data_IF_053781950926
#
_entry.id   IF_053781950926
#
_cell.length_a   1.000
_cell.length_b   1.000
_cell.length_c   1.000
_cell.angle_alpha   90.00
_cell.angle_beta   90.00
_cell.angle_gamma   90.00
#
_symmetry.space_group_name_H-M   'P 1'
#
loop_
_entity.id
_entity.type
_entity.pdbx_description
1 polymer ?
#
# COMPACT_ATOMS: atom_id res chain seq x y z
N UNK A 1 -5.82 -17.63 8.13
CA UNK A 1 -5.39 -15.98 8.08
C UNK A 1 -4.45 -16.13 6.86
N UNK A 2 -4.68 -15.02 6.10
CA UNK A 2 -4.21 -14.69 4.50
C UNK A 2 -2.25 -14.67 4.35
N UNK A 3 -2.33 -13.81 5.75
CA UNK A 3 -0.20 -13.40 5.79
C UNK A 3 -0.02 -13.25 7.33
N UNK A 4 1.13 -13.67 7.78
CA UNK A 4 1.71 -13.65 9.09
C UNK A 4 2.18 -12.45 9.58
N UNK A 5 1.98 -12.09 10.68
CA UNK A 5 2.89 -10.74 11.52
C UNK A 5 3.88 -11.31 12.46
N UNK A 6 3.94 -12.67 12.42
CA UNK A 6 4.22 -13.52 12.92
C UNK A 6 5.44 -14.44 11.87
N UNK A 7 6.83 -13.97 12.10
CA UNK A 7 7.88 -14.64 11.24
C UNK A 7 8.55 -15.77 12.08
N UNK A 8 7.46 -16.42 12.55
CA UNK A 8 7.83 -17.86 13.41
C UNK A 8 7.27 -19.08 11.81
N UNK A 9 8.26 -19.59 11.74
CA UNK A 9 8.38 -20.85 10.84
C UNK A 9 6.97 -22.12 11.34
N UNK A 10 5.97 -21.40 11.13
CA UNK A 10 4.90 -22.85 11.62
C UNK A 10 4.74 -23.34 10.12
N UNK A 11 5.07 -24.76 10.23
CA UNK A 11 5.32 -25.79 8.96
C UNK A 11 3.79 -25.51 8.62
N UNK A 12 2.61 -25.36 9.19
CA UNK A 12 1.41 -25.66 9.10
C UNK A 12 0.35 -24.85 8.74
N UNK A 13 0.82 -23.43 8.58
CA UNK A 13 -0.11 -22.48 8.40
C UNK A 13 -0.45 -22.13 6.85
N UNK A 14 -1.41 -21.60 6.88
CA UNK A 14 -2.06 -21.35 5.04
C UNK A 14 -1.80 -20.41 4.58
N UNK A 15 -0.67 -19.94 4.21
CA UNK A 15 -0.71 -18.14 3.73
C UNK A 15 -0.44 -18.15 2.45
N UNK A 16 -1.65 -17.33 1.69
CA UNK A 16 -1.40 -16.72 0.63
C UNK A 16 -0.11 -16.11 -0.25
N UNK A 17 0.72 -15.93 0.69
CA UNK A 17 1.81 -14.82 0.25
C UNK A 17 2.92 -14.85 1.48
N UNK A 18 4.08 -14.48 1.46
CA UNK A 18 5.09 -13.70 2.50
C UNK A 18 6.23 -13.51 1.90
N UNK A 19 6.12 -11.86 2.50
CA UNK A 19 7.47 -11.58 2.45
C UNK A 19 8.43 -11.48 3.46
N UNK A 20 9.60 -12.22 3.54
CA UNK A 20 10.64 -12.38 4.37
C UNK A 20 11.60 -11.32 4.41
N UNK A 21 11.99 -11.17 5.88
CA UNK A 21 13.35 -10.18 6.24
C UNK A 21 14.43 -10.45 5.80
N UNK A 22 14.75 -11.48 4.92
CA UNK A 22 16.13 -11.85 4.47
C UNK A 22 16.15 -11.85 2.74
N UNK A 23 15.07 -11.69 2.32
CA UNK A 23 14.89 -11.46 0.80
C UNK A 23 13.72 -12.09 0.27
N UNK A 24 13.21 -13.52 0.15
CA UNK A 24 12.58 -14.28 -0.19
C UNK A 24 11.10 -13.56 -0.37
N UNK A 25 10.58 -13.58 -1.77
CA UNK A 25 8.85 -13.52 -1.81
C UNK A 25 8.56 -14.32 -1.83
N UNK A 26 7.47 -15.41 -0.81
CA UNK A 26 6.98 -16.71 -1.42
C UNK A 26 5.64 -16.78 -1.70
N UNK A 27 5.18 -16.86 -2.09
CA UNK A 27 3.78 -17.09 -2.76
C UNK A 27 3.04 -18.72 -3.19
N UNK A 28 1.45 -18.86 -3.05
CA UNK A 28 1.10 -20.18 -3.49
C UNK A 28 0.69 -19.70 -5.08
N UNK A 29 1.34 -20.74 -6.19
CA UNK A 29 1.04 -20.49 -7.57
C UNK A 29 -0.86 -19.79 -7.97
N UNK A 30 -1.29 -21.01 -6.87
CA UNK A 30 -2.57 -20.79 -7.20
C UNK A 30 -3.35 -19.04 -6.33
N UNK A 31 -3.04 -18.69 -5.58
CA UNK A 31 -3.04 -16.92 -4.91
C UNK A 31 -2.67 -16.16 -6.29
N UNK A 32 -1.03 -16.38 -7.09
CA UNK A 32 -0.38 -15.81 -8.10
C UNK A 32 -1.98 -15.88 -9.03
N UNK A 33 -1.98 -16.84 -9.57
CA UNK A 33 -3.38 -16.82 -10.79
C UNK A 33 -4.39 -16.73 -10.64
N UNK A 34 -5.15 -16.53 -9.45
CA UNK A 34 -6.21 -15.63 -8.95
C UNK A 34 -6.50 -14.04 -8.93
N UNK A 35 -5.04 -13.58 -8.51
CA UNK A 35 -4.51 -12.19 -8.58
C UNK A 35 -4.76 -12.10 -10.60
N UNK A 36 -4.04 -12.57 -10.84
CA UNK A 36 -4.36 -12.23 -12.14
C UNK A 36 -5.10 -12.57 -13.09
N UNK A 37 -6.32 -14.05 -12.32
CA UNK A 37 -7.67 -13.81 -13.38
C UNK A 37 -8.12 -12.66 -13.50
N UNK A 38 -8.47 -11.74 -12.47
CA UNK A 38 -9.57 -10.90 -11.81
C UNK A 38 -8.11 -9.24 -11.32
N UNK A 39 -8.17 -9.06 -12.12
CA UNK A 39 -6.66 -7.76 -11.76
C UNK A 39 -7.48 -6.63 -11.77
N UNK A 40 -8.99 -6.31 -11.47
CA UNK A 40 -9.71 -5.37 -11.16
C UNK A 40 -10.38 -5.43 -9.61
N UNK A 41 -10.00 -6.15 -8.62
CA UNK A 41 -11.25 -6.86 -7.62
C UNK A 41 -10.55 -5.99 -6.25
N UNK A 42 -9.19 -5.49 -6.54
CA UNK A 42 -8.13 -4.99 -5.13
C UNK A 42 -7.84 -5.68 -4.72
N UNK A 43 -7.17 -6.81 -4.90
CA UNK A 43 -6.87 -8.06 -4.00
C UNK A 43 -5.76 -8.86 -4.93
N UNK A 44 -4.39 -8.53 -5.19
CA UNK A 44 -3.12 -8.87 -5.54
C UNK A 44 -2.27 -9.04 -4.79
N UNK A 45 -2.13 -10.53 -4.16
CA UNK A 45 -1.08 -10.93 -3.79
C UNK A 45 0.42 -10.59 -4.08
N UNK A 46 0.77 -10.50 -5.20
CA UNK A 46 1.74 -10.09 -6.05
C UNK A 46 2.34 -8.68 -5.50
N UNK A 47 1.38 -7.58 -5.30
CA UNK A 47 1.56 -6.40 -5.33
C UNK A 47 1.77 -5.86 -3.45
N UNK A 48 0.43 -6.78 -2.68
CA UNK A 48 0.82 -6.75 -1.76
C UNK A 48 2.29 -7.15 -0.80
N UNK A 49 3.07 -8.74 -1.35
CA UNK A 49 4.07 -8.64 -1.01
C UNK A 49 4.96 -7.94 -1.14
N UNK A 50 5.17 -7.15 -2.46
CA UNK A 50 5.85 -6.16 -2.98
C UNK A 50 5.92 -5.09 -1.87
N UNK A 51 5.16 -4.41 -1.67
CA UNK A 51 4.43 -3.70 -0.83
C UNK A 51 5.24 -3.46 0.83
N UNK A 52 5.62 -4.85 0.99
CA UNK A 52 5.93 -4.95 2.26
C UNK A 52 7.52 -4.98 2.29
N UNK A 53 8.00 -5.48 1.34
CA UNK A 53 8.92 -5.23 0.63
C UNK A 53 10.00 -3.52 0.94
N UNK A 54 9.07 -2.61 0.60
CA UNK A 54 9.28 -1.45 0.70
C UNK A 54 9.23 -0.30 2.10
N UNK A 55 7.93 -1.72 3.10
CA UNK A 55 8.15 -1.50 4.32
C UNK A 55 9.55 -1.72 4.97
N UNK A 56 10.45 -2.55 4.55
CA UNK A 56 10.78 -3.25 5.51
C UNK A 56 12.69 -2.87 6.00
N UNK A 57 12.97 -2.05 4.59
CA UNK A 57 14.07 -0.91 4.50
C UNK A 57 14.38 0.21 5.87
N UNK A 58 12.90 0.12 6.65
CA UNK A 58 13.48 1.15 7.70
C UNK A 58 13.00 0.52 9.32
N UNK A 59 13.77 1.11 10.02
CA UNK A 59 14.16 0.02 11.06
C UNK A 59 12.93 -0.50 12.04
N UNK A 60 12.23 -0.90 11.57
CA UNK A 60 11.22 -1.68 11.82
C UNK A 60 9.97 -1.59 10.87
N UNK A 61 8.51 -2.24 10.80
CA UNK A 61 7.60 -2.95 10.05
C UNK A 61 6.46 -1.71 10.52
N UNK A 62 6.82 -0.10 10.90
CA UNK A 62 5.91 0.85 11.18
C UNK A 62 5.19 0.96 10.37
N UNK A 63 5.00 0.80 9.07
CA UNK A 63 4.12 1.14 7.67
C UNK A 63 4.69 2.04 6.98
N UNK A 64 5.47 2.59 7.20
CA UNK A 64 6.43 3.69 6.77
C UNK A 64 7.21 3.42 5.59
N UNK A 65 6.64 3.54 4.27
CA UNK A 65 7.65 3.05 3.24
C UNK A 65 8.72 3.91 3.15
N UNK A 66 10.15 2.83 3.40
CA UNK A 66 12.07 3.36 2.88
C UNK A 66 12.10 4.49 1.71
N UNK A 67 11.46 4.32 1.21
CA UNK A 67 11.12 6.04 -0.09
C UNK A 67 10.36 7.16 0.40
N UNK A 68 9.92 6.60 1.41
CA UNK A 68 9.44 8.14 2.13
C UNK A 68 10.54 9.66 2.82
N UNK A 69 10.52 10.41 2.49
CA UNK A 69 11.63 11.41 3.18
C UNK A 69 11.53 11.36 4.62
N UNK A 70 12.37 11.23 5.92
CA UNK A 70 11.97 11.64 6.75
C UNK A 70 11.34 12.50 7.41
N UNK A 71 11.50 13.96 6.54
CA UNK A 71 10.60 15.18 7.09
C UNK A 71 8.72 14.92 6.62
N UNK A 72 8.96 13.69 6.41
CA UNK A 72 7.25 13.56 5.22
C UNK A 72 6.67 12.52 6.41
N UNK A 73 7.43 11.73 6.98
CA UNK A 73 7.09 10.52 7.38
C UNK A 73 5.98 10.74 8.68
N UNK A 74 5.76 12.15 9.48
CA UNK A 74 5.18 12.44 10.63
C UNK A 74 3.93 12.75 9.98
N UNK A 75 3.78 13.00 8.70
CA UNK A 75 2.45 13.77 7.60
C UNK A 75 1.80 12.71 7.31
N UNK A 76 2.78 11.19 6.73
CA UNK A 76 2.21 9.87 6.10
C UNK A 76 1.90 9.32 7.09
N UNK A 77 2.32 9.13 8.24
CA UNK A 77 1.53 8.30 9.28
C UNK A 77 0.01 8.95 10.25
N UNK A 78 -0.13 10.16 9.89
CA UNK A 78 -0.99 11.01 10.26
C UNK A 78 -2.20 10.66 9.03
N UNK A 79 -1.67 10.78 7.76
CA UNK A 79 -3.08 10.26 6.92
C UNK A 79 -3.39 8.89 7.07
N UNK A 80 -2.38 7.86 7.27
CA UNK A 80 -2.53 6.02 7.74
C UNK A 80 -3.33 5.85 8.30
N UNK A 81 -3.40 6.68 9.71
CA UNK A 81 -4.06 6.89 10.99
C UNK A 81 -5.34 7.44 10.87
N UNK A 82 -5.83 8.34 9.63
CA UNK A 82 -7.18 8.68 9.54
C UNK A 82 -7.59 7.52 8.70
N UNK A 83 -6.93 7.27 7.73
CA UNK A 83 -7.67 6.20 6.59
C UNK A 83 -7.98 5.23 6.92
N UNK A 84 -7.23 4.35 7.81
CA UNK A 84 -7.11 3.23 8.61
C UNK A 84 -8.35 3.44 9.58
N UNK A 85 -9.00 4.75 10.01
CA UNK A 85 -9.91 4.90 11.07
C UNK A 85 -11.27 4.67 9.84
N UNK A 86 -11.15 5.26 8.69
CA UNK A 86 -12.11 5.16 7.81
C UNK A 86 -12.59 3.70 7.32
N UNK A 87 -11.77 2.96 6.76
CA UNK A 87 -11.24 1.36 7.01
C UNK A 87 -12.57 0.82 8.00
N UNK A 88 -12.23 0.79 9.10
CA UNK A 88 -12.52 0.62 10.64
C UNK A 88 -14.09 1.06 10.51
N UNK A 89 -14.55 2.09 9.68
CA UNK A 89 -15.96 2.58 10.07
C UNK A 89 -16.79 1.76 8.80
N UNK A 90 -16.09 1.17 7.50
CA UNK A 90 -16.74 0.36 6.91
C UNK A 90 -17.13 1.69 5.88
N UNK A 91 -16.41 2.45 5.44
CA UNK A 91 -16.51 3.86 4.66
C UNK A 91 -15.57 4.10 3.79
N UNK A 92 -14.71 3.17 3.68
CA UNK A 92 -13.41 3.05 2.81
C UNK A 92 -13.35 1.69 1.66
N UNK A 93 -12.86 2.15 0.81
CA UNK A 93 -13.03 1.13 -0.94
C UNK A 93 -11.94 0.29 -0.03
N UNK A 94 -10.91 0.47 0.43
CA UNK A 94 -9.74 -0.60 1.00
C UNK A 94 -10.65 -1.51 2.44
N UNK A 95 -10.59 -3.04 1.85
CA UNK A 95 -10.81 -3.98 2.71
C UNK A 95 -10.36 -4.15 4.40
N UNK A 96 -11.51 -4.31 4.92
CA UNK A 96 -11.17 -4.36 6.13
C UNK A 96 -10.13 -4.42 7.28
N UNK A 97 -9.69 -5.50 6.31
CA UNK A 97 -7.51 -6.16 6.49
C UNK A 97 -7.39 -4.75 6.87
N UNK A 98 -7.04 -4.07 5.93
CA UNK A 98 -5.88 -2.86 5.94
C UNK A 98 -6.40 -2.02 7.31
N UNK A 99 -6.78 -2.41 8.04
CA UNK A 99 -7.18 -1.51 9.29
C UNK A 99 -6.15 -2.43 10.41
N UNK A 100 -5.39 -3.45 10.04
CA UNK A 100 -5.14 -4.96 11.16
C UNK A 100 -3.62 -3.61 11.65
N UNK A 101 -2.75 -3.55 10.76
CA UNK A 101 -1.64 -2.90 10.96
C UNK A 101 -1.44 -1.78 9.44
N UNK A 102 -0.20 -0.96 9.99
CA UNK A 102 -0.20 0.20 8.97
C UNK A 102 0.62 -0.25 7.84
N UNK A 103 1.67 -1.44 8.23
CA UNK A 103 2.21 -2.27 7.38
C UNK A 103 1.14 -2.45 6.01
N UNK A 104 0.36 -3.37 6.58
CA UNK A 104 -1.13 -3.89 5.97
C UNK A 104 -2.15 -3.05 4.87
N UNK A 105 -1.89 -1.84 6.26
CA UNK A 105 -3.24 -0.97 5.19
C UNK A 105 -1.95 -0.21 4.07
N UNK A 106 -0.13 0.08 3.92
CA UNK A 106 0.27 0.21 2.80
C UNK A 106 -0.01 -0.62 2.36
N UNK A 107 0.16 -2.13 2.04
CA UNK A 107 -0.04 -3.05 1.44
C UNK A 107 -0.85 -3.40 0.89
N UNK A 108 -2.35 -3.02 1.42
CA UNK A 108 -3.90 -3.04 0.55
C UNK A 108 -3.97 -1.84 -0.23
N UNK A 109 -3.04 -0.30 0.52
CA UNK A 109 -3.68 0.82 -0.16
C UNK A 109 -2.66 0.12 -1.81
N UNK A 110 -1.58 -0.33 -2.69
CA UNK A 110 -0.86 -0.83 -3.20
C UNK A 110 -1.75 -1.43 -4.08
N UNK A 111 -2.40 -2.20 -3.67
CA UNK A 111 -3.36 -3.05 -4.32
C UNK A 111 -4.01 -2.71 -5.18
N UNK A 112 -5.10 -2.01 -4.45
CA UNK A 112 -6.16 -0.75 -5.12
C UNK A 112 -5.24 0.29 -5.86
N UNK A 113 -4.52 0.73 -5.70
CA UNK A 113 -3.94 1.87 -6.44
C UNK A 113 -3.68 1.28 -7.72
N UNK A 114 -2.99 0.33 -7.57
CA UNK A 114 -2.73 -0.15 -9.44
C UNK A 114 -3.82 -0.80 -9.80
N UNK A 115 -4.66 -1.92 -9.09
CA UNK A 115 -5.67 -2.20 -9.86
C UNK A 115 -6.96 -1.46 -9.90
N UNK A 116 -7.11 -0.11 -8.38
CA UNK A 116 -8.63 0.36 -8.82
C UNK A 116 -8.04 1.48 -9.05
N UNK A 117 -7.07 2.05 -9.87
CA UNK A 117 -6.57 3.71 -9.67
C UNK A 117 -7.83 4.71 -9.65
N UNK A 118 -8.48 4.82 -10.38
CA UNK A 118 -9.01 5.71 -10.74
C UNK A 118 -11.05 5.56 -9.22
N UNK A 119 -11.06 4.45 -8.98
CA UNK A 119 -11.67 4.43 -7.66
C UNK A 119 -10.66 4.94 -6.38
N UNK A 120 -9.69 4.33 -6.07
CA UNK A 120 -8.77 5.29 -5.19
C UNK A 120 -8.69 6.47 -5.48
N UNK A 121 -8.36 7.32 -6.84
CA UNK A 121 -8.23 8.52 -7.18
C UNK A 121 -9.72 9.49 -6.30
N UNK A 122 -11.28 8.58 -6.64
CA UNK A 122 -12.46 9.38 -6.38
C UNK A 122 -12.61 9.33 -4.68
N UNK A 123 -12.21 8.07 -3.79
CA UNK A 123 -12.57 8.06 -2.28
C UNK A 123 -11.18 8.00 -1.61
N UNK A 124 -10.15 8.05 -2.01
CA UNK A 124 -8.98 8.54 -0.81
C UNK A 124 -7.74 9.61 -1.86
N UNK A 125 -7.96 10.43 -2.23
CA UNK A 125 -7.48 11.77 -3.23
C UNK A 125 -6.42 11.44 -2.62
N UNK A 126 -6.03 11.97 -1.37
CA UNK A 126 -5.01 12.72 -0.65
C UNK A 126 -4.11 11.21 -0.53
N UNK A 127 -4.63 10.16 -0.14
CA UNK A 127 -3.94 9.08 -0.48
C UNK A 127 -3.35 8.26 -1.84
N UNK A 128 -4.07 8.68 -2.74
CA UNK A 128 -4.00 8.42 -4.10
C UNK A 128 -2.67 9.64 -4.46
N UNK A 129 -2.66 10.77 -4.23
CA UNK A 129 -1.64 11.70 -4.46
C UNK A 129 -0.28 11.68 -3.81
N UNK A 130 -0.22 10.45 -2.44
CA UNK A 130 0.79 10.65 -2.16
C UNK A 130 1.29 9.24 -2.41
N UNK A 131 0.92 8.30 -3.00
CA UNK A 131 1.46 6.64 -3.51
C UNK A 131 1.37 7.22 -5.38
N UNK A 132 1.34 8.15 -5.46
CA UNK A 132 1.53 8.76 -7.17
C UNK A 132 2.75 9.45 -6.95
N UNK A 133 3.17 10.32 -6.12
CA UNK A 133 4.45 10.90 -5.44
C UNK A 133 5.48 9.64 -5.35
N UNK A 134 4.99 8.63 -4.30
CA UNK A 134 5.71 7.56 -3.86
C UNK A 134 6.57 6.95 -4.82
N UNK A 135 5.01 6.14 -5.67
CA UNK A 135 5.81 5.40 -7.25
C UNK A 135 6.47 6.05 -8.32
N UNK A 136 5.92 7.73 -8.25
CA UNK A 136 6.57 8.57 -9.40
C UNK A 136 5.97 7.99 -10.67
N UNK A 137 4.07 7.46 -10.93
CA UNK A 137 3.92 7.13 -11.49
C UNK A 137 2.19 7.32 -10.74
N UNK A 138 1.49 7.54 -12.35
CA UNK A 138 -0.22 7.68 -12.32
C UNK A 138 -0.82 6.56 -13.25
N UNK A 139 -0.82 5.35 -12.56
CA UNK A 139 -1.44 4.42 -12.76
C UNK A 139 -2.45 4.44 -13.52
N UNK A 140 -3.75 5.81 -13.18
CA UNK A 140 -4.88 5.75 -14.44
C UNK A 140 -4.27 6.35 -16.01
N UNK A 141 -3.14 6.52 -15.98
CA UNK A 141 -2.50 6.78 -17.10
C UNK A 141 -0.84 6.17 -17.72
N UNK A 142 -0.01 5.64 -17.30
CA UNK A 142 0.52 4.88 -17.56
C UNK A 142 2.10 6.20 -17.48
N UNK A 143 1.60 7.39 -16.89
CA UNK A 143 2.39 8.37 -17.08
C UNK A 143 3.48 8.29 -15.79
N UNK A 144 4.75 8.51 -15.94
CA UNK A 144 6.04 8.48 -15.00
C UNK A 144 6.10 9.63 -15.11
N UNK A 145 6.47 10.41 -13.37
CA UNK A 145 6.96 11.59 -13.03
C UNK A 145 8.15 11.77 -13.11
N UNK A 146 8.22 13.54 -13.75
CA UNK A 146 10.11 13.63 -13.01
C UNK A 146 10.62 13.59 -11.84
N UNK A 147 11.87 12.94 -12.05
CA UNK A 147 12.27 13.18 -10.45
C UNK A 147 12.86 14.43 -9.75
N UNK A 148 12.48 15.49 -10.48
CA UNK A 148 12.51 16.98 -10.24
C UNK A 148 10.59 17.46 -10.20
N UNK A 149 9.89 17.10 -10.36
CA UNK A 149 8.40 17.08 -10.33
C UNK A 149 8.17 16.30 -9.19
N UNK A 150 7.56 16.74 -8.01
CA UNK A 150 6.83 16.55 -6.96
C UNK A 150 6.89 15.50 -6.05
N UNK A 151 7.86 16.55 -4.65
CA UNK A 151 8.07 15.69 -3.56
C UNK A 151 6.60 14.83 -2.85
N UNK A 152 7.01 13.68 -1.87
CA UNK A 152 5.87 13.29 -0.88
C UNK A 152 5.45 14.80 0.06
N UNK A 153 6.32 15.43 0.62
CA UNK A 153 5.68 16.11 1.24
C UNK A 153 4.89 17.67 0.40
N UNK A 154 5.39 17.73 -0.88
CA UNK A 154 4.21 18.80 -1.88
C UNK A 154 3.32 18.01 -1.73
N UNK A 155 2.84 16.75 -2.01
CA UNK A 155 1.41 15.91 -1.92
C UNK A 155 0.73 16.04 -0.92
N UNK A 156 1.48 15.56 0.34
CA UNK A 156 0.66 15.96 1.83
C UNK A 156 0.38 17.16 2.29
N UNK A 157 1.54 18.04 1.82
CA UNK A 157 1.04 19.40 2.21
C UNK A 157 -0.10 20.32 1.12
N UNK A 158 -0.25 19.69 0.06
CA UNK A 158 -1.15 20.12 -0.82
C UNK A 158 -2.81 20.61 -0.24
N UNK A 159 -3.28 21.73 0.47
CA UNK A 159 -4.42 22.38 0.50
C UNK A 159 -5.20 21.61 -0.75
N UNK A 160 -5.96 21.60 -0.82
CA UNK A 160 -7.39 21.45 -2.03
C UNK A 160 -7.53 22.19 -2.51
N UNK A 161 -7.53 23.10 -3.74
CA UNK A 161 -7.77 23.97 -4.43
C UNK A 161 -8.97 24.62 -4.14
N UNK A 162 -8.75 25.80 -3.64
CA UNK A 162 -9.92 26.50 -3.38
C UNK A 162 -10.96 26.92 -4.38
N UNK A 163 -11.83 26.07 -4.23
CA UNK A 163 -12.84 26.43 -5.25
C UNK A 163 -13.79 27.71 -4.51
#
# INVERSE_FOLDING_TARGET
>A
ERFDETYHENITASYDGMAHQQGPIIFTVLAVQKSWDDPGDGNNVVLHELAHLFDFDNEGADGVPSLVDPVSAPDWQSLVREEMRRVRRGRSLLRPYAAEAPSEFFAVAVEHFFEQPDAMARQHDELFRALVSFFRLDPRSGTVLDPSEGSLADALEGEAPAT
#
